data_IF_261188836629
#
_entry.id   IF_261188836629
#
_cell.length_a   1.000
_cell.length_b   1.000
_cell.length_c   1.000
_cell.angle_alpha   90.00
_cell.angle_beta   90.00
_cell.angle_gamma   90.00
#
_symmetry.space_group_name_H-M   'P 1'
#
loop_
_entity.id
_entity.type
_entity.pdbx_description
1 polymer ?
#
# COMPACT_ATOMS: atom_id res chain seq x y z
N UNK A 1 6.16 38.43 9.41
CA UNK A 1 6.54 37.52 8.45
C UNK A 1 6.11 38.00 7.20
N UNK A 2 7.26 38.51 6.77
CA UNK A 2 6.99 39.17 5.51
C UNK A 2 8.46 39.19 4.70
N UNK A 3 9.05 38.52 4.70
CA UNK A 3 10.46 39.03 3.99
C UNK A 3 10.64 37.24 2.68
N UNK A 4 9.70 36.75 2.36
CA UNK A 4 9.54 35.18 1.47
C UNK A 4 9.07 35.63 0.18
N UNK A 5 8.59 36.93 -0.13
CA UNK A 5 7.74 37.04 -1.34
C UNK A 5 8.77 37.96 -2.75
N UNK A 6 9.67 37.96 -2.02
CA UNK A 6 10.37 39.11 -2.96
C UNK A 6 11.31 38.48 -3.72
N UNK A 7 11.93 37.41 -3.45
CA UNK A 7 13.05 36.76 -4.20
C UNK A 7 12.68 36.05 -5.46
N UNK A 8 11.04 35.71 -5.28
CA UNK A 8 10.55 35.27 -6.64
C UNK A 8 10.34 35.84 -7.99
N UNK A 9 10.71 37.21 -8.19
CA UNK A 9 10.37 38.52 -8.75
C UNK A 9 11.45 38.50 -9.37
N UNK A 10 12.79 38.09 -9.21
CA UNK A 10 13.67 38.92 -9.86
C UNK A 10 14.51 37.77 -10.55
N UNK A 11 13.94 36.44 -10.60
CA UNK A 11 14.05 35.52 -11.62
C UNK A 11 13.50 35.23 -12.70
N UNK A 12 11.92 36.27 -12.84
CA UNK A 12 11.14 36.49 -14.03
C UNK A 12 11.83 37.75 -14.88
N UNK A 13 12.88 38.19 -14.66
CA UNK A 13 13.00 39.23 -15.70
C UNK A 13 14.44 38.62 -15.89
N UNK A 14 15.11 37.60 -16.13
CA UNK A 14 16.38 36.88 -16.84
C UNK A 14 16.22 36.90 -18.39
N UNK A 15 16.30 37.94 -19.67
CA UNK A 15 16.15 37.70 -20.93
C UNK A 15 16.33 35.83 -21.21
N UNK A 16 17.38 35.20 -20.87
CA UNK A 16 17.52 33.91 -21.05
C UNK A 16 16.79 32.87 -20.36
N UNK A 17 16.04 33.21 -18.77
CA UNK A 17 14.86 32.61 -18.34
C UNK A 17 13.79 32.72 -19.21
N UNK A 18 13.34 34.26 -19.77
CA UNK A 18 12.23 34.62 -20.40
C UNK A 18 12.10 33.23 -21.67
N UNK A 19 13.32 33.70 -22.69
CA UNK A 19 13.44 32.66 -23.66
C UNK A 19 13.06 31.31 -23.20
N UNK A 20 13.75 30.50 -22.09
CA UNK A 20 13.66 29.21 -22.18
C UNK A 20 11.96 28.69 -21.90
N UNK A 21 11.51 29.67 -21.20
CA UNK A 21 9.67 29.95 -20.69
C UNK A 21 9.05 29.57 -22.05
N UNK A 22 9.69 30.84 -22.78
CA UNK A 22 8.46 30.75 -24.54
C UNK A 22 9.05 29.87 -25.46
N UNK A 23 10.33 29.59 -25.12
CA UNK A 23 10.56 27.84 -25.87
C UNK A 23 9.78 26.48 -25.41
N UNK A 24 9.89 26.99 -24.15
CA UNK A 24 9.02 25.23 -23.66
C UNK A 24 7.35 25.83 -23.67
N UNK A 25 6.86 26.93 -23.48
CA UNK A 25 5.50 27.15 -24.41
C UNK A 25 5.06 26.94 -25.34
N UNK A 26 5.98 27.35 -26.32
CA UNK A 26 5.76 26.94 -28.25
C UNK A 26 6.17 25.26 -28.06
N UNK A 27 6.54 24.64 -27.69
CA UNK A 27 6.46 23.26 -27.60
C UNK A 27 5.50 22.59 -26.62
N UNK A 28 4.69 23.00 -25.59
CA UNK A 28 3.50 22.82 -25.53
C UNK A 28 2.57 22.69 -26.13
N UNK A 29 2.44 24.29 -26.94
CA UNK A 29 1.34 24.35 -27.65
C UNK A 29 1.70 23.56 -29.16
N UNK A 30 2.85 23.01 -29.40
CA UNK A 30 2.88 22.18 -30.47
C UNK A 30 2.06 20.85 -30.39
N UNK A 31 3.27 20.16 -28.85
CA UNK A 31 1.91 19.12 -28.52
C UNK A 31 0.29 19.05 -28.06
N UNK A 32 -0.02 20.23 -27.97
CA UNK A 32 -1.22 20.43 -28.05
C UNK A 32 -2.34 20.28 -29.12
N UNK A 33 -1.56 20.59 -29.73
CA UNK A 33 -1.71 20.92 -31.34
C UNK A 33 -2.06 19.47 -32.19
N UNK A 34 -0.93 18.48 -31.80
CA UNK A 34 -1.06 17.57 -32.43
C UNK A 34 -2.25 16.75 -31.74
N UNK A 35 -1.88 16.57 -30.45
CA UNK A 35 -3.10 15.75 -29.69
C UNK A 35 -4.50 15.84 -30.09
N UNK A 36 -4.72 16.97 -30.48
CA UNK A 36 -5.84 17.42 -30.98
C UNK A 36 -6.28 17.14 -31.77
N UNK A 37 -5.61 16.97 -32.60
CA UNK A 37 -5.45 16.32 -33.96
C UNK A 37 -5.62 14.89 -34.32
N UNK A 38 -4.93 14.31 -33.06
CA UNK A 38 -5.14 12.90 -33.54
C UNK A 38 -6.68 12.00 -32.75
N UNK A 39 -7.60 13.13 -32.31
CA UNK A 39 -8.78 12.50 -31.86
C UNK A 39 -9.86 13.68 -31.97
N UNK A 40 -10.71 13.45 -32.29
CA UNK A 40 -12.25 14.48 -32.47
C UNK A 40 -12.46 14.89 -31.20
N UNK A 41 -12.65 13.71 -29.94
CA UNK A 41 -12.57 13.62 -29.18
C UNK A 41 -11.42 14.87 -28.11
N UNK A 42 -10.45 14.64 -28.12
CA UNK A 42 -9.61 15.73 -27.36
C UNK A 42 -9.05 17.48 -27.88
N UNK A 43 -10.77 17.33 -29.29
CA UNK A 43 -10.42 18.79 -29.35
C UNK A 43 -11.03 19.73 -28.68
N UNK A 44 -12.30 19.13 -27.99
CA UNK A 44 -12.91 19.71 -26.59
C UNK A 44 -12.65 19.82 -25.25
N UNK A 45 -11.72 18.38 -25.25
CA UNK A 45 -11.02 18.48 -23.59
C UNK A 45 -10.05 17.45 -23.75
N UNK A 46 -8.68 17.88 -23.39
CA UNK A 46 -7.71 17.28 -23.46
C UNK A 46 -7.82 16.71 -22.10
N UNK A 47 -7.48 15.11 -21.93
CA UNK A 47 -7.50 14.38 -20.60
C UNK A 47 -6.27 15.56 -19.72
N UNK A 48 -6.89 15.86 -18.18
CA UNK A 48 -5.59 16.46 -17.50
C UNK A 48 -4.20 15.47 -16.99
N UNK A 49 -3.76 16.02 -17.22
CA UNK A 49 -2.00 15.31 -16.85
C UNK A 49 -1.23 16.66 -16.72
N UNK A 50 0.00 16.05 -15.86
CA UNK A 50 1.05 17.07 -15.07
C UNK A 50 1.72 17.58 -16.32
N UNK A 51 1.70 18.70 -16.11
CA UNK A 51 2.59 19.71 -17.27
C UNK A 51 4.17 19.57 -16.85
N UNK A 52 4.73 18.96 -16.68
CA UNK A 52 6.69 19.17 -16.39
C UNK A 52 7.65 18.80 -17.01
N UNK A 53 8.22 19.15 -17.08
CA UNK A 53 9.62 19.37 -18.37
C UNK A 53 9.64 17.67 -18.90
N UNK A 54 9.42 16.96 -17.64
CA UNK A 54 9.57 15.52 -18.17
C UNK A 54 8.77 14.63 -19.15
N UNK A 55 7.46 15.44 -19.09
CA UNK A 55 6.24 14.75 -19.91
C UNK A 55 6.36 15.44 -21.03
N UNK A 56 6.70 16.72 -20.67
CA UNK A 56 6.94 17.23 -22.21
C UNK A 56 7.94 16.49 -23.08
N UNK A 57 9.23 16.51 -22.64
CA UNK A 57 10.26 15.45 -23.31
C UNK A 57 9.52 14.30 -23.94
N UNK A 58 8.92 13.77 -22.81
CA UNK A 58 8.82 12.42 -23.71
C UNK A 58 7.19 12.51 -24.68
N UNK A 59 6.73 13.79 -24.17
CA UNK A 59 5.56 13.68 -25.57
C UNK A 59 6.11 14.05 -26.68
N UNK A 60 6.92 14.96 -26.85
CA UNK A 60 8.00 15.57 -27.71
C UNK A 60 8.71 14.20 -28.82
N UNK A 61 9.11 13.13 -27.74
CA UNK A 61 9.72 12.04 -28.57
C UNK A 61 8.46 11.35 -28.83
N UNK A 62 7.34 11.16 -28.78
CA UNK A 62 6.03 10.50 -29.09
C UNK A 62 5.70 11.25 -30.33
N UNK A 63 5.48 12.23 -30.50
CA UNK A 63 5.04 12.72 -31.54
C UNK A 63 6.13 12.29 -32.60
N UNK A 64 7.81 12.88 -32.70
CA UNK A 64 8.74 12.11 -33.61
C UNK A 64 8.23 10.99 -34.10
N UNK A 65 8.25 9.92 -32.74
CA UNK A 65 8.40 8.60 -33.46
C UNK A 65 6.80 8.21 -34.22
N UNK A 66 6.17 8.59 -33.83
CA UNK A 66 4.53 8.80 -34.70
C UNK A 66 4.84 9.55 -36.04
N UNK A 67 5.36 10.60 -36.11
CA UNK A 67 5.49 11.20 -37.54
C UNK A 67 6.19 10.10 -38.32
N UNK A 68 7.32 9.59 -37.61
CA UNK A 68 8.05 8.89 -38.51
C UNK A 68 7.70 7.48 -38.95
N UNK A 69 6.59 7.10 -38.29
CA UNK A 69 5.89 5.86 -38.36
C UNK A 69 4.63 5.98 -39.75
N UNK A 70 4.03 7.30 -39.46
CA UNK A 70 3.21 7.80 -40.77
C UNK A 70 3.71 7.90 -41.78
N UNK A 71 5.02 8.26 -41.86
CA UNK A 71 6.06 8.20 -43.05
C UNK A 71 6.10 7.31 -43.10
N UNK A 72 6.58 6.07 -42.75
CA UNK A 72 7.22 5.03 -42.98
C UNK A 72 5.84 4.40 -43.87
N UNK A 73 4.54 4.47 -43.69
CA UNK A 73 3.20 4.08 -43.57
C UNK A 73 2.59 4.26 -45.43
N UNK A 74 2.93 5.87 -45.29
CA UNK A 74 2.88 6.39 -46.49
C UNK A 74 3.84 5.92 -47.70
N UNK A 75 4.76 5.83 -47.38
CA UNK A 75 6.18 5.26 -48.69
C UNK A 75 5.76 3.86 -48.55
N UNK A 76 5.12 2.88 -47.92
CA UNK A 76 4.69 1.95 -47.95
C UNK A 76 3.51 1.49 -48.97
N UNK A 77 2.56 2.25 -48.54
CA UNK A 77 0.80 2.71 -49.17
C UNK A 77 1.19 2.90 -50.97
N UNK A 78 2.39 4.01 -51.11
CA UNK A 78 2.84 4.31 -52.39
C UNK A 78 3.45 2.80 -52.80
N UNK A 79 3.99 2.84 -52.35
CA UNK A 79 4.93 1.47 -53.00
C UNK A 79 3.61 0.31 -53.87
N UNK A 80 2.92 -0.27 -52.51
CA UNK A 80 1.99 -1.28 -52.90
C UNK A 80 1.23 -0.36 -54.04
N UNK A 81 0.68 0.93 -53.51
CA UNK A 81 -0.42 1.26 -55.03
C UNK A 81 0.63 1.26 -56.49
N UNK A 82 1.50 1.41 -56.40
CA UNK A 82 2.64 1.69 -57.87
C UNK A 82 3.25 -0.27 -58.29
N UNK A 83 3.20 -1.21 -57.67
CA UNK A 83 2.94 -1.92 -57.53
C UNK A 83 2.00 -2.59 -58.70
N UNK A 84 0.57 -2.64 -57.45
CA UNK A 84 -0.21 -3.04 -58.12
C UNK A 84 -1.04 -2.17 -59.54
N UNK A 85 -0.51 -0.95 -59.82
CA UNK A 85 -0.61 -0.31 -61.06
C UNK A 85 0.46 -1.19 -62.07
N UNK A 86 1.46 -1.62 -61.74
CA UNK A 86 2.27 -2.21 -62.74
C UNK A 86 2.20 -3.66 -63.35
N UNK A 87 1.15 -4.54 -61.77
CA UNK A 87 0.76 -5.77 -62.29
C UNK A 87 -0.50 -5.47 -63.41
N UNK A 88 -1.64 -4.61 -62.56
CA UNK A 88 -2.57 -4.21 -63.63
C UNK A 88 -2.64 -3.99 -64.97
N UNK A 89 -1.13 -3.20 -65.18
CA UNK A 89 -0.87 -2.46 -66.50
C UNK A 89 -0.34 -3.84 -67.18
N UNK A 90 0.66 -4.71 -67.03
CA UNK A 90 0.82 -5.82 -67.73
C UNK A 90 -0.08 -6.84 -68.04
N UNK A 91 -1.06 -7.22 -66.94
CA UNK A 91 -2.78 -7.70 -67.88
C UNK A 91 -3.00 -7.16 -68.37
N UNK A 92 -3.45 -6.05 -68.69
CA UNK A 92 -3.88 -4.75 -69.69
C UNK A 92 -3.33 -5.10 -71.01
N UNK A 93 -1.74 -5.21 -70.81
CA UNK A 93 -0.85 -5.27 -72.15
C UNK A 93 -0.91 -6.34 -72.36
N UNK A 94 -1.20 -7.86 -71.88
CA UNK A 94 -0.99 -9.15 -72.55
C UNK A 94 -2.58 -9.05 -72.81
N UNK A 95 -3.00 -8.45 -72.03
CA UNK A 95 -4.79 -8.70 -73.02
C UNK A 95 -5.03 -7.88 -74.43
N UNK A 96 -4.31 -6.30 -74.29
CA UNK A 96 -4.99 -5.48 -75.46
C UNK A 96 -3.95 -6.36 -76.60
N UNK A 97 -2.80 -6.81 -76.59
CA UNK A 97 -2.25 -7.54 -77.86
C UNK A 97 -2.84 -8.35 -78.86
N UNK A 98 -3.98 -9.03 -77.93
CA UNK A 98 -4.78 -10.30 -78.54
C UNK A 98 -5.38 -9.49 -80.13
N UNK A 99 -5.56 -8.02 -80.37
CA UNK A 99 -6.60 -7.92 -81.61
C UNK A 99 -6.08 -8.23 -82.90
N UNK A 100 -4.47 -8.31 -82.98
CA UNK A 100 -3.87 -8.90 -84.44
C UNK A 100 -3.55 -10.09 -84.54
N UNK A 101 -3.89 -10.92 -84.89
CA UNK A 101 -3.57 -12.15 -85.45
C UNK A 101 -2.32 -13.14 -84.42
N UNK A 102 -2.45 -14.32 -84.47
CA UNK A 102 -2.08 -15.82 -83.75
C UNK A 102 -0.88 -15.93 -82.58
N UNK A 103 -1.49 -15.13 -81.82
CA UNK A 103 -0.86 -15.59 -80.12
C UNK A 103 -2.04 -16.52 -79.54
N UNK A 104 -1.41 -17.47 -79.40
CA UNK A 104 -2.59 -18.77 -78.43
C UNK A 104 -2.24 -18.33 -76.86
N UNK A 105 -3.32 -17.47 -77.04
CA UNK A 105 -3.72 -17.46 -75.11
C UNK A 105 -3.20 -18.59 -74.48
N UNK A 106 -2.80 -17.91 -72.93
CA UNK A 106 -2.03 -18.86 -72.06
C UNK A 106 -2.99 -20.06 -72.03
N UNK A 107 -4.14 -19.40 -72.23
CA UNK A 107 -5.78 -20.53 -71.86
C UNK A 107 -5.85 -21.72 -73.45
N UNK A 108 -5.69 -21.26 -74.46
CA UNK A 108 -5.53 -22.36 -75.66
C UNK A 108 -4.57 -22.99 -75.49
N UNK A 109 -3.07 -22.55 -74.98
CA UNK A 109 -2.44 -23.82 -74.72
C UNK A 109 -2.14 -24.68 -73.84
N UNK A 110 -2.49 -24.23 -72.59
CA UNK A 110 -2.85 -24.79 -71.45
C UNK A 110 -4.14 -26.09 -71.78
N UNK A 111 -5.02 -25.34 -72.44
CA UNK A 111 -5.88 -26.56 -73.16
C UNK A 111 -5.78 -27.19 -73.47
N UNK A 112 -4.92 -27.11 -74.90
CA UNK A 112 -4.31 -27.91 -75.64
C UNK A 112 -3.30 -28.92 -75.12
N UNK A 113 -2.03 -28.57 -74.36
CA UNK A 113 -1.63 -29.21 -73.19
C UNK A 113 -2.50 -30.36 -72.42
N UNK A 114 -3.57 -30.31 -71.73
CA UNK A 114 -4.73 -31.19 -70.58
C UNK A 114 -4.84 -32.10 -71.86
N UNK A 115 -5.39 -31.27 -73.26
CA UNK A 115 -6.27 -32.68 -74.25
C UNK A 115 -4.79 -33.42 -74.95
N UNK A 116 -3.76 -32.96 -74.70
CA UNK A 116 -2.82 -34.01 -75.07
C UNK A 116 -1.87 -34.45 -73.98
N UNK A 117 -2.03 -34.32 -72.78
CA UNK A 117 -1.67 -35.22 -71.80
C UNK A 117 -2.74 -36.96 -71.81
N UNK A 118 -1.94 -38.05 -71.63
CA UNK A 118 -2.50 -39.34 -71.11
C UNK A 118 -3.06 -39.74 -69.92
N UNK A 119 -4.37 -39.88 -69.73
CA UNK A 119 -4.71 -40.57 -68.45
C UNK A 119 -4.25 -40.25 -67.46
N UNK A 120 -3.15 -41.55 -67.23
CA UNK A 120 -1.87 -41.06 -66.05
C UNK A 120 -1.43 -40.02 -66.14
N UNK A 121 -1.00 -38.86 -66.83
CA UNK A 121 -0.38 -37.52 -66.79
C UNK A 121 -1.51 -36.62 -66.23
N UNK A 122 -2.72 -37.05 -66.38
CA UNK A 122 -3.67 -35.81 -65.73
C UNK A 122 -4.15 -36.58 -64.50
N UNK A 123 -4.04 -37.64 -64.42
CA UNK A 123 -4.10 -38.58 -63.01
C UNK A 123 -2.88 -37.50 -61.39
N UNK A 124 -1.77 -37.84 -62.86
CA UNK A 124 -0.86 -37.19 -61.71
C UNK A 124 -0.87 -35.49 -61.82
N UNK A 125 -0.92 -35.08 -62.68
CA UNK A 125 -1.01 -33.49 -62.29
C UNK A 125 -2.01 -32.77 -61.42
N UNK A 126 -3.37 -33.82 -61.27
CA UNK A 126 -4.60 -33.66 -60.43
C UNK A 126 -3.89 -34.09 -58.83
N UNK A 127 -2.83 -34.95 -58.98
CA UNK A 127 -2.62 -35.68 -57.29
C UNK A 127 -1.41 -34.35 -56.82
N UNK A 128 -0.65 -33.73 -57.81
CA UNK A 128 0.55 -33.13 -57.74
C UNK A 128 -0.29 -31.54 -57.43
N UNK A 129 -1.34 -31.42 -58.10
CA UNK A 129 -1.64 -30.00 -57.96
C UNK A 129 -2.71 -29.94 -56.02
N UNK A 130 -3.58 -31.80 -55.77
CA UNK A 130 -4.16 -31.52 -54.78
C UNK A 130 -2.65 -31.56 -53.85
N UNK A 131 -1.71 -31.97 -53.93
CA UNK A 131 -0.33 -32.57 -52.94
C UNK A 131 -0.03 -30.88 -52.78
N UNK A 132 -0.12 -29.81 -54.12
CA UNK A 132 0.55 -28.35 -53.78
C UNK A 132 -0.22 -27.30 -53.33
N UNK A 133 -1.58 -27.66 -53.17
CA UNK A 133 -2.65 -27.07 -52.32
C UNK A 133 -3.03 -27.48 -51.06
N UNK A 134 -2.46 -28.75 -50.39
CA UNK A 134 -2.05 -29.45 -49.42
C UNK A 134 -1.51 -28.39 -48.69
N UNK A 135 0.13 -28.08 -49.53
CA UNK A 135 1.52 -28.07 -49.18
C UNK A 135 1.26 -26.18 -49.45
N UNK A 136 0.89 -25.39 -49.68
CA UNK A 136 0.39 -23.80 -50.07
C UNK A 136 -0.71 -23.65 -49.03
N UNK A 137 -1.00 -24.61 -48.18
CA UNK A 137 -2.41 -24.25 -47.54
C UNK A 137 -1.41 -24.73 -45.90
N UNK A 138 -0.41 -24.97 -46.21
CA UNK A 138 0.49 -25.04 -44.59
C UNK A 138 1.26 -23.78 -44.21
N UNK A 139 0.99 -22.63 -44.95
CA UNK A 139 1.07 -21.57 -44.50
C UNK A 139 -0.23 -20.63 -43.70
N UNK A 140 0.25 -20.92 -42.38
CA UNK A 140 -0.85 -20.16 -41.66
C UNK A 140 -1.23 -18.74 -41.58
N UNK A 141 -2.25 -18.43 -41.58
CA UNK A 141 -2.82 -17.28 -42.26
C UNK A 141 -1.94 -16.71 -40.89
N UNK A 142 -0.59 -15.56 -41.37
CA UNK A 142 0.17 -14.69 -40.98
C UNK A 142 -0.84 -13.69 -39.05
N UNK A 143 -2.02 -13.05 -39.61
CA UNK A 143 -2.99 -12.34 -38.91
C UNK A 143 -3.55 -13.71 -37.31
N UNK A 144 -3.48 -14.95 -38.34
CA UNK A 144 -3.91 -16.04 -37.04
C UNK A 144 -2.28 -16.62 -36.40
N UNK A 145 -1.67 -16.62 -36.83
CA UNK A 145 -0.52 -16.53 -35.84
C UNK A 145 -0.17 -15.60 -35.33
N UNK A 146 0.16 -14.02 -35.56
CA UNK A 146 -0.35 -12.91 -34.94
C UNK A 146 -0.97 -13.11 -33.50
N UNK A 147 -2.21 -13.27 -33.62
CA UNK A 147 -3.09 -13.59 -33.11
C UNK A 147 -2.52 -14.26 -31.74
N UNK A 148 -2.41 -15.97 -32.38
CA UNK A 148 -1.99 -16.89 -31.53
C UNK A 148 -0.88 -16.16 -30.11
N UNK A 149 0.17 -15.69 -31.16
CA UNK A 149 1.39 -15.27 -30.38
C UNK A 149 1.40 -14.22 -29.83
N UNK A 150 0.14 -13.13 -29.80
CA UNK A 150 -0.19 -11.88 -28.61
C UNK A 150 -0.81 -12.54 -27.67
N UNK A 151 -1.82 -13.95 -27.76
CA UNK A 151 -2.74 -14.79 -27.02
C UNK A 151 -1.69 -15.58 -25.63
N UNK A 152 -0.67 -15.83 -26.48
CA UNK A 152 0.39 -16.90 -25.85
C UNK A 152 1.37 -15.79 -24.99
N UNK A 153 1.64 -14.34 -25.34
CA UNK A 153 2.17 -13.11 -24.86
C UNK A 153 1.69 -13.13 -23.67
N UNK A 154 0.37 -12.79 -23.27
CA UNK A 154 -0.82 -12.30 -22.68
C UNK A 154 -0.76 -13.20 -21.24
N UNK A 155 -0.60 -14.48 -21.94
CA UNK A 155 -0.59 -15.81 -21.04
C UNK A 155 0.51 -15.73 -20.04
N UNK A 156 1.67 -15.59 -20.85
CA UNK A 156 3.03 -15.53 -20.13
C UNK A 156 3.23 -14.85 -18.68
N UNK A 157 2.88 -13.27 -19.42
CA UNK A 157 2.91 -12.28 -18.75
C UNK A 157 1.58 -12.17 -17.69
N UNK A 158 0.59 -12.95 -17.58
CA UNK A 158 0.19 -13.38 -16.54
C UNK A 158 0.17 -13.89 -15.71
N UNK A 159 0.63 -15.32 -16.11
CA UNK A 159 1.40 -16.39 -15.06
C UNK A 159 2.76 -15.28 -14.47
N UNK A 160 3.48 -14.75 -14.90
CA UNK A 160 4.66 -14.35 -14.66
C UNK A 160 4.36 -13.17 -13.45
N UNK A 161 3.17 -12.34 -13.60
CA UNK A 161 2.58 -11.33 -12.80
C UNK A 161 2.11 -12.02 -11.38
N UNK A 162 1.19 -13.21 -11.96
CA UNK A 162 1.07 -13.94 -10.54
C UNK A 162 1.85 -14.64 -10.14
N UNK A 163 2.79 -14.91 -10.44
CA UNK A 163 3.72 -15.40 -9.95
C UNK A 163 4.93 -14.63 -8.80
N UNK A 164 5.23 -13.35 -9.38
CA UNK A 164 5.74 -11.94 -8.50
C UNK A 164 4.78 -11.99 -7.64
N UNK A 165 3.30 -11.84 -7.82
CA UNK A 165 2.61 -11.53 -6.36
C UNK A 165 2.57 -12.53 -5.32
N UNK A 166 2.54 -13.94 -5.62
CA UNK A 166 2.43 -15.19 -4.89
C UNK A 166 4.12 -14.96 -3.76
N UNK A 167 5.18 -14.36 -4.35
CA UNK A 167 6.78 -14.03 -4.01
C UNK A 167 6.59 -13.03 -3.06
N UNK A 168 5.33 -12.19 -3.33
CA UNK A 168 5.54 -11.14 -2.67
C UNK A 168 4.71 -11.58 -1.25
N UNK A 169 3.41 -12.07 -1.35
CA UNK A 169 2.18 -12.80 -0.07
C UNK A 169 3.43 -13.68 0.85
N UNK A 170 4.05 -14.73 0.13
CA UNK A 170 5.53 -15.86 0.73
C UNK A 170 6.23 -15.01 1.92
N UNK A 171 7.25 -13.70 1.27
CA UNK A 171 7.75 -13.14 1.95
C UNK A 171 6.90 -12.55 3.20
N UNK A 172 5.87 -12.07 2.65
CA UNK A 172 5.32 -11.36 3.67
C UNK A 172 4.69 -12.48 5.16
N UNK A 173 4.20 -13.44 4.70
CA UNK A 173 3.72 -14.60 5.51
C UNK A 173 4.77 -14.89 6.17
N UNK A 174 6.27 -15.20 5.87
CA UNK A 174 7.44 -15.49 6.58
C UNK A 174 7.78 -14.40 7.42
N UNK A 175 7.56 -13.23 7.21
CA UNK A 175 7.92 -12.08 8.35
C UNK A 175 7.01 -12.07 9.39
N UNK A 176 5.50 -12.35 8.86
CA UNK A 176 4.29 -12.45 9.92
C UNK A 176 4.52 -13.59 11.00
N UNK A 177 5.35 -15.02 10.51
CA UNK A 177 5.23 -15.93 10.93
C UNK A 177 6.70 -15.92 12.21
N UNK A 178 7.65 -15.37 11.20
CA UNK A 178 9.09 -14.93 11.98
C UNK A 178 8.60 -14.17 13.39
N UNK A 179 8.10 -13.02 13.20
CA UNK A 179 7.45 -12.13 14.28
C UNK A 179 6.19 -12.41 14.95
N UNK A 180 5.50 -13.41 14.82
CA UNK A 180 4.55 -14.08 15.73
C UNK A 180 5.55 -15.32 16.80
N UNK A 181 6.60 -15.89 16.15
CA UNK A 181 7.56 -16.72 16.78
C UNK A 181 8.42 -15.85 17.64
N UNK A 182 8.69 -14.87 17.02
CA UNK A 182 9.58 -14.12 18.16
C UNK A 182 8.43 -13.09 19.96
N UNK A 183 7.04 -13.09 19.02
CA UNK A 183 6.24 -12.71 20.15
C UNK A 183 6.33 -14.01 21.12
N UNK A 184 5.44 -15.04 20.75
CA UNK A 184 5.01 -16.32 21.56
C UNK A 184 6.65 -16.57 22.17
N UNK A 185 7.91 -16.21 21.78
CA UNK A 185 9.03 -16.41 22.84
C UNK A 185 9.22 -15.65 23.59
N UNK A 186 8.90 -14.14 23.37
CA UNK A 186 8.73 -13.27 24.47
C UNK A 186 8.04 -13.76 25.51
N UNK A 187 6.07 -13.67 25.15
CA UNK A 187 5.27 -14.16 26.08
C UNK A 187 5.59 -15.67 26.74
N UNK A 188 6.70 -16.22 26.33
CA UNK A 188 6.69 -17.17 27.05
C UNK A 188 8.23 -17.30 28.21
N UNK A 189 8.50 -15.84 28.09
CA UNK A 189 10.26 -15.70 28.75
C UNK A 189 9.32 -15.43 30.41
N UNK A 190 10.68 -15.39 30.85
CA UNK A 190 10.12 -15.22 32.36
C UNK A 190 9.82 -13.84 32.93
N UNK A 191 10.36 -12.92 31.90
CA UNK A 191 9.17 -11.67 32.41
C UNK A 191 7.49 -11.55 32.32
N UNK A 192 7.04 -12.58 31.84
CA UNK A 192 5.56 -12.61 31.45
C UNK A 192 4.84 -13.67 32.14
N UNK A 193 5.83 -14.72 33.41
CA UNK A 193 5.83 -15.41 34.20
C UNK A 193 5.61 -14.73 35.41
N UNK A 194 4.47 -15.29 36.33
CA UNK A 194 4.06 -14.74 37.80
C UNK A 194 5.60 -15.05 38.79
N UNK A 195 6.35 -14.61 38.89
CA UNK A 195 7.51 -15.53 40.05
C UNK A 195 7.04 -16.41 40.97
N UNK A 196 7.70 -17.13 41.12
CA UNK A 196 7.77 -18.17 41.97
C UNK A 196 7.00 -18.15 42.86
N UNK A 197 7.78 -17.32 43.73
CA UNK A 197 7.50 -16.85 45.24
C UNK A 197 5.99 -16.34 45.32
N UNK A 198 5.56 -15.85 44.42
CA UNK A 198 3.99 -14.86 44.62
C UNK A 198 3.18 -15.51 45.36
N UNK A 199 2.65 -16.46 44.92
CA UNK A 199 1.65 -17.54 45.42
C UNK A 199 2.12 -18.09 47.33
N UNK A 200 3.33 -17.86 47.43
CA UNK A 200 3.87 -17.49 49.41
C UNK A 200 3.27 -16.32 49.63
N UNK A 201 4.05 -15.28 48.80
CA UNK A 201 3.89 -13.80 49.43
C UNK A 201 2.68 -13.58 49.71
N UNK A 202 1.73 -14.19 48.61
CA UNK A 202 -0.02 -14.01 49.20
C UNK A 202 -0.16 -14.97 49.62
N UNK A 203 -0.10 -15.81 50.41
CA UNK A 203 -0.16 -16.35 51.19
C UNK A 203 0.40 -16.00 52.68
N UNK A 204 1.68 -15.46 52.68
CA UNK A 204 1.98 -14.67 53.96
C UNK A 204 1.40 -13.42 54.28
N UNK A 205 0.96 -12.43 52.97
CA UNK A 205 -0.03 -11.32 53.24
C UNK A 205 -1.48 -11.53 54.17
N UNK A 206 -2.02 -12.97 53.06
CA UNK A 206 -3.51 -13.24 54.15
C UNK A 206 -2.88 -13.85 55.28
N UNK A 207 -2.29 -14.66 55.78
CA UNK A 207 -1.77 -14.64 56.99
C UNK A 207 -1.73 -13.64 57.68
N UNK A 208 -1.22 -12.67 57.30
CA UNK A 208 -0.29 -11.60 58.60
C UNK A 208 -2.16 -10.61 58.70
N UNK A 209 -2.80 -10.26 57.18
CA UNK A 209 -4.11 -9.54 57.46
C UNK A 209 -4.77 -10.32 58.57
N UNK A 210 -5.06 -12.02 58.35
CA UNK A 210 -5.53 -12.35 59.43
C UNK A 210 -5.54 -11.99 60.90
N UNK A 211 -4.34 -12.07 60.93
CA UNK A 211 -3.54 -11.41 62.32
C UNK A 211 -3.50 -10.39 62.53
N UNK A 212 -3.69 -9.18 62.15
CA UNK A 212 -3.87 -7.81 62.26
C UNK A 212 -5.70 -7.72 61.95
N UNK A 213 -6.35 -8.62 61.15
CA UNK A 213 -7.50 -8.38 61.54
C UNK A 213 -8.43 -9.49 62.85
N UNK A 214 -8.01 -10.12 63.39
CA UNK A 214 -8.00 -10.51 64.73
C UNK A 214 -8.03 -9.56 65.83
N UNK A 215 -7.09 -8.73 65.57
CA UNK A 215 -6.62 -7.93 66.76
C UNK A 215 -7.10 -6.57 66.51
N UNK A 216 -8.03 -6.59 65.20
CA UNK A 216 -8.51 -5.29 65.08
C UNK A 216 -9.84 -4.72 66.14
N UNK A 217 -9.93 -6.14 66.93
CA UNK A 217 -11.78 -5.85 67.53
C UNK A 217 -10.57 -5.06 69.11
N UNK A 218 -9.80 -6.03 69.43
CA UNK A 218 -9.10 -5.76 70.57
C UNK A 218 -8.73 -4.27 70.88
N UNK A 219 -8.16 -3.83 69.74
CA UNK A 219 -7.46 -2.37 69.08
C UNK A 219 -8.57 -1.63 69.27
N UNK A 220 -9.89 -1.58 68.59
CA UNK A 220 -11.08 -0.95 69.03
C UNK A 220 -11.43 -0.69 70.01
N UNK A 221 -11.83 -1.94 70.96
CA UNK A 221 -12.37 -2.13 72.40
C UNK A 221 -11.25 -1.06 73.22
N UNK A 222 -9.69 -1.21 73.04
CA UNK A 222 -8.84 -0.45 73.73
C UNK A 222 -8.96 1.22 73.49
N UNK A 223 -9.01 1.59 71.92
CA UNK A 223 -9.45 3.06 71.86
C UNK A 223 -10.83 3.65 72.63
N UNK A 224 -11.71 2.80 71.88
CA UNK A 224 -12.95 2.90 73.20
C UNK A 224 -12.60 2.98 74.18
N UNK A 225 -12.00 2.30 75.36
CA UNK A 225 -11.95 2.11 76.30
C UNK A 225 -10.58 3.07 76.89
N UNK A 226 -10.08 3.92 76.10
CA UNK A 226 -8.97 4.98 76.17
C UNK A 226 -10.29 6.10 75.88
N UNK A 227 -10.67 6.26 74.81
CA UNK A 227 -11.88 7.41 74.28
C UNK A 227 -12.96 7.22 75.81
N UNK A 228 -12.91 6.78 75.95
CA UNK A 228 -14.18 6.55 77.33
C UNK A 228 -13.45 7.01 78.89
N UNK A 229 -12.14 6.94 79.25
CA UNK A 229 -11.13 7.13 79.79
C UNK A 229 -10.64 8.90 79.94
N UNK A 230 -10.56 9.31 78.21
CA UNK A 230 -10.50 10.85 78.01
C UNK A 230 -11.44 11.43 77.89
N UNK A 231 -12.69 10.82 77.64
CA UNK A 231 -13.78 11.30 78.27
C UNK A 231 -13.93 11.44 79.47
N UNK A 232 -13.52 12.52 79.88
CA UNK A 232 -13.32 12.84 81.33
C UNK A 232 -14.84 13.03 81.85
N UNK A 233 -14.63 12.35 82.89
CA UNK A 233 -15.94 12.72 83.79
C UNK A 233 -15.75 14.37 84.21
N UNK A 234 -16.41 15.28 83.61
CA UNK A 234 -16.61 16.73 84.37
C UNK A 234 -16.44 16.19 85.43
N UNK A 235 -15.66 17.02 85.95
CA UNK A 235 -15.31 16.72 87.48
C UNK A 235 -16.54 17.49 87.85
N UNK A 236 -17.92 16.63 88.74
CA UNK A 236 -18.41 18.07 88.80
C UNK A 236 -18.25 18.35 90.21
N UNK A 237 -18.52 19.50 90.43
CA UNK A 237 -18.49 20.79 91.39
C UNK A 237 -18.58 19.55 92.92
N UNK A 238 -19.70 18.96 92.91
CA UNK A 238 -19.43 17.74 94.05
C UNK A 238 -18.31 16.92 94.00
N UNK A 239 -17.69 16.55 93.52
CA UNK A 239 -16.45 15.94 93.78
C UNK A 239 -15.25 16.52 93.99
N UNK A 240 -15.24 18.19 93.51
CA UNK A 240 -14.36 18.67 93.94
C UNK A 240 -14.55 18.95 95.64
N UNK A 241 -15.83 19.00 96.45
CA UNK A 241 -16.13 19.52 97.10
C UNK A 241 -15.93 18.40 98.06
N UNK A 242 -16.11 17.25 98.00
CA UNK A 242 -15.74 16.24 98.88
C UNK A 242 -14.25 16.04 99.11
N UNK A 243 -13.57 16.30 97.99
CA UNK A 243 -12.18 15.99 98.07
C UNK A 243 -11.58 16.89 98.95
N UNK A 244 -12.46 18.26 98.94
CA UNK A 244 -11.81 19.48 100.05
C UNK A 244 -12.39 19.39 101.20
N UNK A 245 -13.68 18.60 101.28
CA UNK A 245 -13.41 18.25 102.72
C UNK A 245 -12.97 17.14 103.33
N UNK A 246 -12.32 16.16 102.05
CA UNK A 246 -11.58 15.34 102.94
C UNK A 246 -10.28 15.91 103.26
N UNK A 247 -9.57 16.72 102.62
CA UNK A 247 -8.05 17.55 102.74
C UNK A 247 -8.16 18.43 103.84
N UNK A 248 -9.46 18.95 104.10
CA UNK A 248 -9.66 19.90 105.66
C UNK A 248 -9.70 18.60 106.29
N UNK A 249 -10.13 17.56 106.67
CA UNK A 249 -10.55 16.84 107.89
C UNK A 249 -8.65 16.40 108.04
N UNK A 250 -7.99 15.95 106.96
CA UNK A 250 -6.65 15.34 107.29
C UNK A 250 -5.92 16.55 107.64
N UNK A 251 -6.17 18.00 107.33
CA UNK A 251 -5.71 19.16 108.22
C UNK A 251 -5.93 19.19 109.46
N UNK A 252 -7.04 18.90 109.92
CA UNK A 252 -7.37 19.10 111.35
C UNK A 252 -6.82 18.03 112.40
N UNK A 253 -6.71 16.79 111.22
CA UNK A 253 -5.91 15.40 112.17
C UNK A 253 -4.73 15.15 112.20
N UNK A 254 -3.71 16.34 110.72
CA UNK A 254 -2.60 16.62 111.16
C UNK A 254 -2.26 17.97 112.69
N UNK A 255 -3.31 18.87 112.27
CA UNK A 255 -2.92 19.58 113.47
C UNK A 255 -3.52 19.31 114.94
N UNK A 256 -4.24 18.19 115.12
CA UNK A 256 -4.26 17.63 116.24
C UNK A 256 -3.55 17.01 116.38
N UNK A 257 -2.77 16.07 115.97
CA UNK A 257 -1.54 15.43 115.92
C UNK A 257 -0.27 16.05 116.27
N UNK A 258 -0.16 17.18 115.79
CA UNK A 258 1.15 18.57 116.15
C UNK A 258 0.68 18.77 117.87
N UNK A 259 -0.56 19.19 117.92
CA UNK A 259 -0.57 19.37 119.09
C UNK A 259 -0.31 19.05 120.63
N UNK A 260 -0.70 17.38 120.19
CA UNK A 260 -0.83 15.95 121.07
C UNK A 260 1.26 15.98 121.04
N UNK A 261 1.50 16.25 119.57
CA UNK A 261 3.24 16.31 120.10
C UNK A 261 3.86 17.43 120.69
N UNK A 262 3.60 18.66 120.58
CA UNK A 262 3.69 19.52 121.26
C UNK A 262 3.68 19.22 122.73
N UNK A 263 2.08 19.13 123.23
CA UNK A 263 2.05 18.47 125.07
C UNK A 263 2.87 18.07 125.17
N UNK A 264 3.12 16.93 124.45
CA UNK A 264 4.50 15.70 124.69
C UNK A 264 5.38 16.43 125.14
N UNK A 265 5.57 17.44 124.58
CA UNK A 265 7.43 18.03 124.78
C UNK A 265 7.76 18.75 126.22
N UNK A 266 6.33 19.41 126.32
CA UNK A 266 6.41 20.12 127.54
C UNK A 266 6.35 19.65 129.06
N UNK A 267 6.22 18.40 129.37
CA UNK A 267 6.24 17.46 130.34
C UNK A 267 7.93 16.73 130.20
#
# INVERSE_FOLDING_TARGET
MAHRLVENSAAIFSPSVARIAASTARDWSYVDAWLASKSPAWKNSLPSFERNQDTLKALLALVSLNEAADDQRRLLARVDATALQALSAHDKAESGIAANGTTLTKGHLLDAIEHSLPKDGVNALDVLTAVASEAATASADPDHLGSLMLRLQGTVYGAEQTAARVDAFDRQLQREAEAAEELLHTLQSECYKPPSDLAKQNLDVQRRIKTVSAQLPDLHDRVTALGASIATPYMAIGDVIELEQRYQALLFHVRDLSEQIAALSQE
#
